data_IF_417163852003
#
_entry.id   IF_417163852003
#
_cell.length_a   1.000
_cell.length_b   1.000
_cell.length_c   1.000
_cell.angle_alpha   90.00
_cell.angle_beta   90.00
_cell.angle_gamma   90.00
#
_symmetry.space_group_name_H-M   'P 1'
#
loop_
_entity.id
_entity.type
_entity.pdbx_description
1 polymer ?
#
# COMPACT_ATOMS: atom_id res chain seq x y z
N UNK A 1 -35.55 7.27 -14.02
CA UNK A 1 -33.87 7.40 -13.78
C UNK A 1 -33.27 5.94 -13.50
N UNK A 2 -32.56 4.92 -14.36
CA UNK A 2 -31.50 4.15 -14.55
C UNK A 2 -30.62 4.33 -13.27
N UNK A 3 -30.76 3.48 -12.46
CA UNK A 3 -29.59 3.20 -11.10
C UNK A 3 -28.55 2.00 -11.87
N UNK A 4 -27.40 2.19 -11.59
CA UNK A 4 -26.31 1.24 -12.12
C UNK A 4 -25.41 0.95 -10.74
N UNK A 5 -24.85 0.10 -10.63
CA UNK A 5 -24.09 -0.67 -9.74
C UNK A 5 -23.05 -1.22 -10.66
N UNK A 6 -21.53 -0.67 -10.09
CA UNK A 6 -20.12 -1.11 -10.10
C UNK A 6 -19.60 -1.88 -9.33
N UNK A 7 -19.47 -3.67 -10.14
CA UNK A 7 -18.84 -4.67 -9.31
C UNK A 7 -17.05 -4.74 -10.02
N UNK A 8 -15.93 -5.38 -9.69
CA UNK A 8 -14.88 -5.43 -9.91
C UNK A 8 -14.97 -7.63 -9.66
N UNK A 9 -15.29 -7.56 -11.33
CA UNK A 9 -14.94 -9.23 -11.56
C UNK A 9 -13.60 -10.04 -10.64
N UNK A 10 -12.70 -9.20 -11.57
CA UNK A 10 -11.19 -9.35 -11.68
C UNK A 10 -10.55 -8.09 -11.27
N UNK A 11 -9.29 -8.39 -9.97
CA UNK A 11 -8.71 -7.27 -9.75
C UNK A 11 -7.61 -6.90 -10.82
N UNK A 12 -6.82 -5.41 -10.55
CA UNK A 12 -5.99 -5.39 -11.15
C UNK A 12 -4.91 -6.10 -10.84
N UNK A 13 -4.14 -6.49 -11.99
CA UNK A 13 -2.77 -7.88 -11.89
C UNK A 13 -1.65 -7.12 -12.36
N UNK A 14 -1.47 -5.40 -12.43
CA UNK A 14 -0.57 -5.01 -13.05
C UNK A 14 0.44 -4.80 -11.57
N UNK A 15 1.32 -4.49 -11.51
CA UNK A 15 2.70 -4.56 -10.42
C UNK A 15 3.07 -3.17 -11.19
N UNK A 16 2.56 -2.07 -10.18
CA UNK A 16 3.66 -0.26 -10.81
C UNK A 16 4.36 -0.17 -9.38
N UNK A 17 4.81 -0.74 -8.15
CA UNK A 17 5.42 -0.54 -7.54
C UNK A 17 5.77 -1.65 -6.63
N UNK A 18 6.79 -2.24 -5.98
CA UNK A 18 7.17 -3.23 -4.90
C UNK A 18 7.86 -2.85 -3.93
N UNK A 19 7.63 -3.10 -2.40
CA UNK A 19 8.72 -3.36 -1.03
C UNK A 19 9.09 -4.43 -1.09
N UNK A 20 9.66 -4.81 -0.34
CA UNK A 20 10.26 -6.09 0.82
C UNK A 20 9.93 -5.42 2.14
N UNK A 21 9.67 -6.13 2.82
CA UNK A 21 10.21 -6.20 4.57
C UNK A 21 9.74 -7.48 5.24
N UNK A 22 9.69 -7.10 6.16
CA UNK A 22 8.90 -8.37 7.42
C UNK A 22 7.94 -7.34 8.54
N UNK A 23 6.34 -7.26 7.64
CA UNK A 23 5.50 -6.79 7.59
C UNK A 23 4.56 -7.64 8.68
N UNK A 24 4.26 -9.17 8.57
CA UNK A 24 3.17 -9.20 9.95
C UNK A 24 4.03 -9.94 10.93
N UNK A 25 5.46 -10.02 10.89
CA UNK A 25 6.03 -10.86 12.08
C UNK A 25 7.77 -10.78 11.68
N UNK A 26 8.41 -10.59 12.91
CA UNK A 26 9.78 -10.56 12.91
C UNK A 26 10.64 -11.75 11.91
N UNK A 27 11.64 -11.18 10.99
CA UNK A 27 12.38 -11.92 10.17
C UNK A 27 11.77 -12.78 9.06
N UNK A 28 10.78 -12.38 9.10
CA UNK A 28 9.39 -12.95 7.96
C UNK A 28 9.62 -12.22 6.90
N UNK A 29 10.24 -12.79 5.74
CA UNK A 29 10.07 -11.82 3.98
C UNK A 29 8.85 -11.87 2.95
N UNK A 30 8.62 -10.73 3.09
CA UNK A 30 7.47 -10.42 2.59
C UNK A 30 7.03 -9.60 1.78
N UNK A 31 6.10 -9.25 0.33
CA UNK A 31 6.37 -8.41 -0.43
C UNK A 31 5.01 -7.49 -0.67
N UNK A 32 4.97 -5.95 -0.25
CA UNK A 32 3.88 -5.58 -0.73
C UNK A 32 3.97 -4.88 -1.81
N UNK A 33 2.54 -5.44 -2.71
CA UNK A 33 3.06 -4.64 -4.59
C UNK A 33 1.84 -3.87 -4.48
N UNK A 34 2.17 -2.49 -4.90
CA UNK A 34 1.36 -1.38 -5.28
C UNK A 34 0.44 -2.00 -7.02
N UNK A 35 -0.83 -2.03 -6.86
CA UNK A 35 -1.01 -2.64 -8.43
C UNK A 35 -2.60 -1.12 -8.60
N UNK A 36 -1.72 -0.01 -8.46
CA UNK A 36 -2.40 1.09 -8.78
C UNK A 36 -3.33 1.62 -7.73
N UNK A 37 -4.60 0.98 -7.95
CA UNK A 37 -5.72 1.11 -6.61
C UNK A 37 -5.79 0.27 -5.49
N UNK A 38 -5.25 -0.99 -5.77
CA UNK A 38 -5.17 -2.00 -4.46
C UNK A 38 -3.39 -2.43 -4.08
N UNK A 39 -3.35 -2.56 -3.20
CA UNK A 39 -2.37 -2.85 -2.11
C UNK A 39 -2.75 -4.27 -1.44
N UNK A 40 -1.78 -4.77 -2.16
CA UNK A 40 -1.68 -6.47 -1.53
C UNK A 40 0.01 -6.68 -1.22
N UNK A 41 -0.43 -7.54 -0.25
CA UNK A 41 0.49 -8.34 0.86
C UNK A 41 1.08 -9.41 -0.08
N UNK A 42 1.83 -10.25 -0.62
CA UNK A 42 2.65 -11.37 -0.79
C UNK A 42 3.37 -12.09 0.21
N UNK A 43 3.33 -12.94 0.43
CA UNK A 43 4.56 -14.26 1.04
C UNK A 43 4.90 -15.29 0.51
N UNK A 44 6.14 -15.56 -0.21
CA UNK A 44 6.42 -16.53 -0.65
C UNK A 44 6.56 -17.92 0.30
N UNK A 45 5.83 -19.03 -0.33
CA UNK A 45 6.02 -20.33 0.62
C UNK A 45 7.48 -21.10 0.23
N UNK A 46 7.63 -22.17 1.01
CA UNK A 46 8.87 -22.88 1.26
C UNK A 46 9.32 -23.04 -0.58
N UNK A 47 8.32 -23.75 -1.10
CA UNK A 47 8.38 -23.83 -2.71
C UNK A 47 8.95 -22.58 -3.45
N UNK A 48 8.94 -21.36 -2.75
CA UNK A 48 9.63 -20.33 -3.44
C UNK A 48 7.87 -19.59 -4.54
N UNK A 49 7.02 -20.39 -4.14
CA UNK A 49 5.21 -19.70 -4.49
C UNK A 49 5.29 -18.58 -3.86
N UNK A 50 4.57 -17.52 -4.69
CA UNK A 50 3.80 -16.14 -4.36
C UNK A 50 2.43 -16.57 -3.74
N UNK A 51 2.27 -16.55 -2.76
CA UNK A 51 0.60 -16.30 -2.10
C UNK A 51 0.20 -14.96 -1.48
N UNK A 52 -0.92 -14.71 -2.15
CA UNK A 52 -1.45 -12.95 -1.89
C UNK A 52 -1.91 -13.77 0.38
N UNK A 53 -1.54 -12.76 0.85
CA UNK A 53 -2.03 -12.55 2.42
C UNK A 53 -3.40 -11.86 2.46
N UNK A 54 -3.29 -10.70 2.03
CA UNK A 54 -4.09 -9.45 2.07
C UNK A 54 -3.69 -8.67 0.94
N UNK A 55 -5.38 -8.47 0.12
CA UNK A 55 -5.62 -7.58 -0.58
C UNK A 55 -6.41 -6.71 -0.28
N UNK A 56 -6.13 -5.15 -0.45
CA UNK A 56 -7.28 -4.15 -0.05
C UNK A 56 -6.57 -2.97 -1.48
N UNK A 57 -8.69 -2.80 -1.51
CA UNK A 57 -8.69 -1.49 -1.99
C UNK A 57 -8.48 -0.17 -1.70
N UNK A 58 -7.72 0.75 -2.17
CA UNK A 58 -7.26 2.12 -1.47
C UNK A 58 -8.22 3.08 -2.07
N UNK A 59 -9.15 2.71 -2.90
CA UNK A 59 -9.86 3.89 -3.75
C UNK A 59 -9.33 5.06 -3.64
N UNK A 60 -8.09 4.90 -4.24
CA UNK A 60 -7.14 6.58 -4.93
C UNK A 60 -6.15 5.38 -5.81
N UNK A 61 -5.38 6.57 -6.43
CA UNK A 61 -3.74 6.00 -6.65
C UNK A 61 -2.68 6.17 -6.06
N UNK A 62 -2.34 4.86 -5.79
CA UNK A 62 -0.80 4.91 -5.33
C UNK A 62 -0.06 5.38 -5.68
N UNK A 63 0.66 6.12 -5.40
CA UNK A 63 1.80 6.72 -6.90
C UNK A 63 3.44 6.51 -6.17
N UNK A 64 3.61 6.20 -5.17
CA UNK A 64 4.96 5.47 -4.27
C UNK A 64 4.25 4.97 -2.94
N UNK A 65 5.20 3.71 -2.96
CA UNK A 65 5.35 3.30 -1.88
C UNK A 65 6.89 2.76 -1.47
N UNK A 66 6.86 3.31 0.55
CA UNK A 66 8.30 3.26 0.31
C UNK A 66 8.03 2.60 2.13
N UNK A 67 9.26 1.35 2.74
CA UNK A 67 9.20 1.06 3.72
C UNK A 67 10.06 1.81 4.93
N UNK A 68 9.66 1.74 6.17
CA UNK A 68 11.02 2.06 7.15
C UNK A 68 10.30 1.36 8.75
N UNK A 69 11.57 1.02 9.48
CA UNK A 69 11.45 0.52 10.55
C UNK A 69 11.72 1.78 12.12
N UNK A 70 10.99 1.67 12.99
CA UNK A 70 11.06 2.05 13.82
C UNK A 70 12.55 0.93 14.79
N UNK A 71 13.52 2.04 15.25
CA UNK A 71 14.20 1.22 16.20
C UNK A 71 13.66 0.65 17.31
N UNK A 72 14.04 -0.60 17.53
CA UNK A 72 13.69 -1.42 18.52
C UNK A 72 11.93 -2.34 17.81
N UNK A 73 11.67 -1.48 16.53
CA UNK A 73 10.60 -2.17 16.15
C UNK A 73 10.49 -3.64 15.80
N UNK A 74 9.82 -4.64 15.54
CA UNK A 74 10.27 -6.51 14.65
C UNK A 74 9.69 -6.28 13.74
N UNK A 75 8.87 -5.03 13.06
CA UNK A 75 8.18 -5.24 11.70
C UNK A 75 8.25 -3.72 11.42
N UNK A 76 8.06 -3.69 10.22
CA UNK A 76 8.36 -2.75 8.94
C UNK A 76 6.77 -2.24 9.16
N UNK A 77 7.37 -0.95 9.25
CA UNK A 77 5.62 0.17 8.47
C UNK A 77 5.42 0.18 6.72
N UNK A 78 4.39 0.31 6.46
CA UNK A 78 4.45 1.01 4.92
C UNK A 78 4.04 2.55 4.87
N UNK A 79 4.79 2.88 3.96
CA UNK A 79 4.48 4.43 3.96
C UNK A 79 3.86 4.73 1.95
N UNK A 80 2.76 4.98 2.10
CA UNK A 80 1.99 5.38 0.95
C UNK A 80 1.71 7.01 0.78
N UNK A 81 2.06 7.12 -0.60
CA UNK A 81 1.76 8.28 -1.23
C UNK A 81 0.70 8.12 -2.44
N UNK A 82 -0.49 8.92 -1.77
CA UNK A 82 -1.78 8.70 -2.61
C UNK A 82 -1.63 9.91 -3.49
N UNK A 83 -2.67 9.60 -4.60
CA UNK A 83 -3.28 10.94 -4.74
C UNK A 83 -4.41 12.13 -3.92
N UNK A 84 -4.56 11.36 -2.72
CA UNK A 84 -5.37 12.45 -1.89
C UNK A 84 -4.85 13.69 -1.33
N UNK A 85 -3.84 13.88 -1.82
CA UNK A 85 -2.90 15.04 -0.90
C UNK A 85 -2.50 14.74 -0.08
N UNK A 86 -2.33 13.19 0.57
CA UNK A 86 -1.86 12.92 2.10
C UNK A 86 -0.84 11.47 2.31
N UNK A 87 -0.01 12.17 2.80
CA UNK A 87 1.10 10.92 3.65
C UNK A 87 -0.08 10.00 4.71
N UNK A 88 0.31 8.86 3.93
CA UNK A 88 -0.32 7.73 4.85
C UNK A 88 0.56 6.84 5.62
N UNK A 89 0.47 6.23 6.44
CA UNK A 89 1.57 5.18 7.40
C UNK A 89 0.24 4.11 7.46
N UNK A 90 0.58 3.32 6.92
CA UNK A 90 -0.11 1.82 7.27
C UNK A 90 0.62 0.60 8.02
N UNK A 91 0.11 0.12 9.07
CA UNK A 91 0.83 -1.45 9.49
C UNK A 91 0.21 -2.19 8.79
N UNK A 92 0.50 -3.39 8.79
CA UNK A 92 0.07 -4.78 8.43
C UNK A 92 -0.35 -5.42 9.77
N UNK A 93 -2.11 -5.68 10.43
CA UNK A 93 -2.45 -6.51 11.59
C UNK A 93 -2.43 -7.62 10.62
N UNK A 94 -1.83 -8.72 11.33
CA UNK A 94 -1.71 -10.43 11.25
C UNK A 94 -2.69 -10.82 11.34
N UNK A 95 -3.63 -10.48 13.00
CA UNK A 95 -4.59 -10.91 13.44
C UNK A 95 -5.73 -10.76 12.21
N UNK A 96 -5.68 -9.48 12.30
CA UNK A 96 -7.03 -9.38 11.46
C UNK A 96 -7.05 -9.67 9.85
N UNK A 97 -5.85 -9.60 9.43
CA UNK A 97 -5.67 -9.43 7.63
C UNK A 97 -5.99 -8.17 7.22
N UNK A 98 -5.63 -7.38 7.99
CA UNK A 98 -5.57 -6.02 7.45
C UNK A 98 -5.10 -4.95 7.21
N UNK A 99 -4.77 -4.37 6.82
CA UNK A 99 -4.41 -2.82 6.85
C UNK A 99 -4.71 -1.81 7.30
N UNK A 100 -4.05 -1.45 8.78
CA UNK A 100 -4.28 -0.51 9.83
C UNK A 100 -3.51 0.58 9.59
N UNK A 101 -4.40 2.01 9.16
CA UNK A 101 -3.58 3.03 9.28
C UNK A 101 -3.19 3.73 10.39
N UNK A 102 -1.93 3.58 10.28
CA UNK A 102 -1.48 4.36 11.64
C UNK A 102 -1.40 6.18 11.81
N UNK A 103 -1.15 6.40 10.51
CA UNK A 103 -0.77 7.91 10.77
C UNK A 103 -1.37 8.48 9.17
N UNK A 104 -1.98 9.51 9.39
CA UNK A 104 -2.86 10.18 7.68
C UNK A 104 -2.42 11.64 7.93
N UNK A 105 -1.71 12.30 7.56
CA UNK A 105 -0.95 13.81 7.77
C UNK A 105 -1.37 14.40 6.24
N UNK A 106 -2.03 15.36 6.19
CA UNK A 106 -2.83 16.17 4.66
C UNK A 106 -1.81 17.36 4.58
N UNK A 107 -1.21 16.98 3.39
CA UNK A 107 -0.11 17.83 2.94
C UNK A 107 -0.71 18.94 1.91
N UNK A 108 -1.42 18.22 1.26
CA UNK A 108 -1.95 18.88 -0.06
C UNK A 108 -3.51 19.11 -0.44
N UNK A 109 -3.56 19.52 -1.47
CA UNK A 109 -5.21 19.11 -2.45
C UNK A 109 -5.08 17.72 -2.66
N UNK A 110 -6.23 17.06 -3.02
CA UNK A 110 -6.37 16.02 -4.09
C UNK A 110 -6.00 15.96 -5.37
N UNK A 111 -5.91 14.95 -5.39
CA UNK A 111 -5.48 15.14 -7.24
C UNK A 111 -4.21 15.03 -7.61
N UNK A 112 -3.24 14.60 -8.62
CA UNK A 112 -1.83 14.59 -9.19
C UNK A 112 -1.86 16.09 -9.30
N UNK A 113 -0.93 16.54 -9.08
CA UNK A 113 -0.02 18.23 -9.73
C UNK A 113 0.89 17.95 -9.84
N UNK A 114 1.30 19.08 -10.93
CA UNK A 114 2.86 19.51 -10.74
C UNK A 114 2.96 20.43 -9.96
N UNK A 115 3.98 20.88 -9.06
CA UNK A 115 4.13 21.89 -8.54
C UNK A 115 5.84 22.60 -9.61
N UNK A 116 5.01 23.61 -9.69
CA UNK A 116 6.76 24.47 -10.71
C UNK A 116 7.68 24.69 -9.81
N UNK A 117 8.55 24.11 -9.87
CA UNK A 117 9.83 24.82 -8.58
C UNK A 117 10.51 25.44 -9.46
N UNK A 118 10.64 27.12 -8.87
CA UNK A 118 11.16 28.48 -9.64
C UNK A 118 12.36 28.25 -9.12
N UNK A 119 13.82 27.86 -9.68
CA UNK A 119 14.80 28.24 -9.47
C UNK A 119 15.34 29.37 -9.77
N UNK A 120 15.89 30.30 -8.29
CA UNK A 120 17.06 31.66 -8.55
C UNK A 120 17.99 31.21 -8.87
#
# INVERSE_FOLDING_TARGET
MPVLYHLSLQKPTAAVGAVHGSFSAPRVQEVVVNRGRLLELLRPDEEGKLHSICSTDVFGIIRSIATFRLTGALTDYIVLGSDSGRLVIVEFDAKNNLFKRVHCETFGKTGPKLIQINSN
#
